data_IF_254276239529
#
_entry.id   IF_254276239529
#
_cell.length_a   1.000
_cell.length_b   1.000
_cell.length_c   1.000
_cell.angle_alpha   90.00
_cell.angle_beta   90.00
_cell.angle_gamma   90.00
#
_symmetry.space_group_name_H-M   'P 1'
#
loop_
_entity.id
_entity.type
_entity.pdbx_description
1 polymer ?
#
# COMPACT_ATOMS: atom_id res chain seq x y z
N UNK A 1 2.87 -55.06 1.98
CA UNK A 1 2.46 -53.70 2.78
C UNK A 1 3.04 -53.01 3.45
N UNK A 2 4.19 -52.30 3.00
CA UNK A 2 4.39 -51.68 1.94
C UNK A 2 3.52 -50.61 1.95
N UNK A 3 3.70 -49.07 2.52
CA UNK A 3 5.27 -48.52 2.40
C UNK A 3 5.10 -46.97 2.98
N UNK A 4 6.57 -46.49 3.63
CA UNK A 4 6.50 -45.16 4.12
C UNK A 4 5.22 -44.23 3.39
N UNK A 5 5.19 -43.38 3.98
CA UNK A 5 4.74 -42.03 4.03
C UNK A 5 5.54 -40.81 4.77
N UNK A 6 6.87 -40.79 4.20
CA UNK A 6 7.40 -39.86 4.52
C UNK A 6 7.22 -38.26 3.18
N UNK A 7 6.12 -38.02 3.24
CA UNK A 7 6.22 -36.80 2.15
C UNK A 7 5.99 -35.19 3.31
N UNK A 8 7.20 -34.49 3.14
CA UNK A 8 6.85 -33.12 3.34
C UNK A 8 6.37 -32.60 4.88
N UNK A 9 7.45 -32.37 5.84
CA UNK A 9 7.90 -31.23 6.78
C UNK A 9 8.25 -30.64 5.96
N UNK A 10 8.50 -30.47 4.75
CA UNK A 10 10.00 -29.87 3.81
C UNK A 10 9.48 -28.29 3.06
N UNK A 11 8.15 -27.99 3.58
CA UNK A 11 7.10 -27.09 2.80
C UNK A 11 6.42 -25.95 3.81
N UNK A 12 7.27 -25.94 4.86
CA UNK A 12 6.88 -25.47 5.94
C UNK A 12 8.19 -23.73 5.37
N UNK A 13 7.60 -23.40 4.23
CA UNK A 13 8.47 -21.84 3.77
C UNK A 13 7.42 -21.07 4.30
N UNK A 14 7.88 -20.16 4.64
CA UNK A 14 7.02 -18.54 5.02
C UNK A 14 6.98 -17.85 3.39
N UNK A 15 5.88 -18.32 3.02
CA UNK A 15 5.00 -17.63 1.90
C UNK A 15 4.57 -16.63 2.50
N UNK A 16 4.69 -15.50 1.79
CA UNK A 16 4.09 -14.05 2.00
C UNK A 16 2.99 -14.33 0.94
N UNK A 17 1.56 -14.32 0.83
CA UNK A 17 0.73 -14.22 0.58
C UNK A 17 0.18 -12.95 -1.00
N UNK A 18 0.28 -13.33 -1.98
CA UNK A 18 0.13 -12.17 -3.12
C UNK A 18 0.08 -10.76 -2.42
N UNK A 19 -1.68 -10.65 -2.02
CA UNK A 19 -1.69 -9.10 -1.50
C UNK A 19 -0.87 -8.60 -0.55
N UNK A 20 -0.21 -9.56 0.42
CA UNK A 20 0.69 -8.76 0.82
C UNK A 20 1.94 -8.43 0.41
N UNK A 21 2.70 -9.15 -0.62
CA UNK A 21 3.86 -8.85 -1.30
C UNK A 21 3.63 -7.04 -2.20
N UNK A 22 2.30 -7.56 -2.79
CA UNK A 22 2.07 -6.12 -3.15
C UNK A 22 1.80 -4.78 -2.34
N UNK A 23 1.17 -5.15 -1.27
CA UNK A 23 0.97 -4.27 -0.30
C UNK A 23 2.40 -3.80 0.30
N UNK A 24 3.69 -4.67 0.07
CA UNK A 24 4.62 -4.47 0.78
C UNK A 24 5.61 -3.26 -0.46
N UNK A 25 5.24 -3.79 -1.65
CA UNK A 25 5.57 -3.05 -2.56
C UNK A 25 5.28 -1.47 -2.98
N UNK A 26 4.00 -1.31 -2.51
CA UNK A 26 3.40 -0.01 -2.44
C UNK A 26 3.94 0.40 -1.30
N UNK A 27 3.96 -0.08 -0.17
CA UNK A 27 4.94 0.54 1.03
C UNK A 27 6.27 1.48 0.63
N UNK A 28 7.21 0.10 0.20
CA UNK A 28 8.44 0.57 -0.75
C UNK A 28 8.66 1.61 -1.47
N UNK A 29 7.73 1.53 -2.33
CA UNK A 29 7.39 2.86 -3.22
C UNK A 29 6.99 4.05 -2.77
N UNK A 30 6.23 4.29 -1.84
CA UNK A 30 5.62 5.34 -1.02
C UNK A 30 6.71 6.01 0.06
N UNK A 31 7.72 4.86 0.39
CA UNK A 31 8.72 5.32 1.23
C UNK A 31 9.74 6.16 0.50
N UNK A 32 9.91 5.25 -0.71
CA UNK A 32 11.22 6.02 -1.73
C UNK A 32 10.32 7.51 -1.99
N UNK A 33 9.32 7.75 -2.27
CA UNK A 33 9.16 9.44 -2.93
C UNK A 33 9.29 9.83 -1.14
N UNK A 34 8.67 9.57 -0.18
CA UNK A 34 8.89 10.68 0.91
C UNK A 34 10.58 10.80 1.10
N UNK A 35 11.17 9.62 0.99
CA UNK A 35 12.33 10.08 0.93
C UNK A 35 13.34 11.17 -0.03
N UNK A 36 12.64 10.81 -1.31
CA UNK A 36 13.40 11.99 -2.35
C UNK A 36 12.23 13.46 -1.86
N UNK A 37 10.92 13.57 -1.21
CA UNK A 37 10.39 14.82 -1.01
C UNK A 37 11.23 15.35 0.08
N UNK A 38 11.52 14.51 1.11
CA UNK A 38 12.78 14.98 2.08
C UNK A 38 14.32 15.50 1.82
N UNK A 39 14.51 15.38 0.62
CA UNK A 39 15.98 15.73 0.09
C UNK A 39 15.72 16.64 0.15
N UNK A 40 16.76 17.50 0.48
CA UNK A 40 17.48 19.13 0.09
C UNK A 40 16.91 19.28 -1.37
N UNK A 41 16.34 20.37 -1.76
CA UNK A 41 16.53 20.82 -3.22
C UNK A 41 17.63 20.96 -4.32
N UNK A 42 17.94 20.52 -4.87
CA UNK A 42 19.17 20.94 -5.62
C UNK A 42 19.40 22.09 -6.10
N UNK A 43 20.52 22.82 -6.57
CA UNK A 43 20.62 24.21 -7.11
C UNK A 43 19.76 24.44 -7.99
N UNK A 44 19.93 23.55 -8.53
CA UNK A 44 19.12 23.43 -10.07
C UNK A 44 17.35 23.56 -10.32
N UNK A 45 17.11 22.70 -8.89
CA UNK A 45 15.38 22.89 -9.13
C UNK A 45 15.35 24.22 -8.12
N UNK A 46 16.40 24.93 -7.83
CA UNK A 46 15.68 25.79 -6.91
C UNK A 46 16.14 27.09 -7.77
N UNK A 47 17.06 27.00 -8.79
CA UNK A 47 16.74 27.98 -9.86
C UNK A 47 15.87 27.96 -11.04
N UNK A 48 15.33 26.52 -11.04
CA UNK A 48 14.08 26.52 -11.83
C UNK A 48 12.74 26.53 -11.11
N UNK A 49 12.67 27.25 -9.75
CA UNK A 49 11.82 27.24 -9.03
C UNK A 49 10.65 25.78 -9.25
N UNK A 50 11.17 25.33 -9.72
CA UNK A 50 9.87 23.72 -9.73
C UNK A 50 10.77 22.73 -8.76
N UNK A 51 10.14 21.79 -7.96
CA UNK A 51 10.51 20.55 -7.65
C UNK A 51 10.32 19.88 -8.86
N UNK A 52 11.61 18.70 -8.91
CA UNK A 52 11.58 17.76 -9.72
C UNK A 52 10.64 16.63 -9.43
N UNK A 53 9.17 16.88 -9.12
CA UNK A 53 8.32 15.85 -8.73
C UNK A 53 8.08 15.12 -9.63
N UNK A 54 9.02 13.58 -10.04
CA UNK A 54 8.74 12.82 -10.91
C UNK A 54 7.00 12.77 -11.00
N UNK A 55 6.54 12.76 -12.02
CA UNK A 55 4.59 12.60 -12.85
C UNK A 55 4.20 10.86 -12.34
N UNK A 56 5.01 10.10 -12.43
CA UNK A 56 5.29 8.48 -11.92
C UNK A 56 4.97 8.71 -10.40
N UNK A 57 5.73 9.36 -9.50
CA UNK A 57 5.88 9.08 -7.87
C UNK A 57 4.39 10.03 -7.88
N UNK A 58 3.78 11.04 -8.37
CA UNK A 58 2.70 11.84 -8.12
C UNK A 58 1.37 10.57 -8.22
N UNK A 59 1.38 10.05 -9.80
CA UNK A 59 0.50 9.04 -10.26
C UNK A 59 0.00 8.32 -8.77
N UNK A 60 1.57 7.59 -8.31
CA UNK A 60 0.93 6.68 -7.37
C UNK A 60 0.91 6.94 -5.94
N UNK A 61 0.80 8.57 -5.80
CA UNK A 61 0.29 9.40 -4.72
C UNK A 61 -0.97 9.54 -4.80
N UNK A 62 -1.59 10.16 -6.15
CA UNK A 62 -2.88 9.86 -6.28
C UNK A 62 -3.84 8.53 -6.04
N UNK A 63 -3.17 7.40 -6.65
CA UNK A 63 -3.42 6.31 -6.50
C UNK A 63 -3.53 5.42 -5.12
N UNK A 64 -2.96 5.83 -4.46
CA UNK A 64 -3.19 5.35 -3.18
C UNK A 64 -4.08 7.05 -2.03
N UNK A 65 -3.69 7.81 -2.77
CA UNK A 65 -5.21 8.63 -2.01
C UNK A 65 -6.67 8.19 -2.06
N UNK A 66 -6.89 7.99 -3.26
CA UNK A 66 -7.83 7.67 -4.02
C UNK A 66 -8.55 5.66 -3.21
N UNK A 67 -7.22 5.22 -3.51
CA UNK A 67 -7.68 3.98 -2.37
C UNK A 67 -7.89 3.94 -0.58
N UNK A 68 -7.24 4.83 -0.56
CA UNK A 68 -7.32 5.34 1.35
C UNK A 68 -9.18 6.04 1.24
N UNK A 69 -9.32 6.93 0.14
CA UNK A 69 -10.34 7.40 0.08
C UNK A 69 -11.77 6.59 0.09
N UNK A 70 -11.80 5.61 -0.79
CA UNK A 70 -12.79 4.93 -1.31
C UNK A 70 -12.83 3.58 0.10
N UNK A 71 -11.94 3.65 1.13
CA UNK A 71 -11.66 2.87 2.90
C UNK A 71 -12.38 3.55 3.52
N UNK A 72 -12.13 4.79 3.22
CA UNK A 72 -13.01 5.98 4.81
C UNK A 72 -14.51 6.08 4.01
N UNK A 73 -14.97 5.69 2.78
CA UNK A 73 -16.20 5.83 2.13
C UNK A 73 -16.90 4.37 2.49
N UNK A 74 -16.37 3.54 2.42
CA UNK A 74 -17.16 2.04 2.74
C UNK A 74 -17.45 2.36 4.17
N UNK A 75 -16.55 2.57 5.08
CA UNK A 75 -16.37 2.81 6.32
C UNK A 75 -17.59 3.71 6.76
N UNK A 76 -18.02 4.40 6.56
CA UNK A 76 -19.05 5.62 6.85
C UNK A 76 -19.95 5.00 6.13
N UNK A 77 -20.59 4.44 4.76
CA UNK A 77 -21.84 3.60 4.39
C UNK A 77 -21.75 2.48 5.24
N UNK A 78 -20.87 1.86 5.76
CA UNK A 78 -21.13 0.25 6.75
C UNK A 78 -21.39 1.49 8.22
N UNK A 79 -21.06 2.36 8.74
CA UNK A 79 -21.75 2.75 10.20
C UNK A 79 -23.04 3.73 9.95
N UNK A 80 -22.91 4.41 8.40
CA UNK A 80 -24.57 5.03 8.43
C UNK A 80 -25.35 3.23 8.51
N UNK A 81 -25.46 2.68 7.56
CA UNK A 81 -26.01 1.22 7.71
C UNK A 81 -26.46 0.34 9.44
N UNK A 82 -25.23 0.58 10.17
CA UNK A 82 -25.52 0.25 11.57
C UNK A 82 -25.96 0.81 12.31
N UNK A 83 -26.19 2.40 12.34
CA UNK A 83 -26.59 3.54 13.04
C UNK A 83 -28.28 3.58 12.55
N UNK A 84 -28.61 2.87 11.53
CA UNK A 84 -30.18 2.65 11.11
C UNK A 84 -31.12 1.47 11.85
N UNK A 85 -30.25 0.79 12.47
CA UNK A 85 -30.99 -0.39 13.40
C UNK A 85 -31.49 0.63 14.59
N UNK A 86 -33.36 0.67 14.80
CA UNK A 86 -33.67 1.19 16.05
C UNK A 86 -33.14 -0.08 16.97
N UNK A 87 -32.52 0.23 17.87
CA UNK A 87 -32.75 -0.79 19.54
C UNK A 87 -34.45 -0.72 19.53
N UNK A 88 -34.72 -2.21 20.16
CA UNK A 88 -35.98 -2.37 20.06
C UNK A 88 -36.35 -1.67 21.85
#
# INVERSE_FOLDING_TARGET
MTEAYHYSDATAGYYLPEGAQYRLQQLRDHMRFLARLAQPRTQAEEQARQPAICMDELAFCLELLAEQVGRVLDDVECAVIEGAHPLP
#
